data_IF_280810138508
#
_entry.id   IF_280810138508
#
_cell.length_a   1.000
_cell.length_b   1.000
_cell.length_c   1.000
_cell.angle_alpha   90.00
_cell.angle_beta   90.00
_cell.angle_gamma   90.00
#
_symmetry.space_group_name_H-M   'P 1'
#
loop_
_entity.id
_entity.type
_entity.pdbx_description
1 polymer ?
#
# COMPACT_ATOMS: atom_id res chain seq x y z
N UNK A 1 12.09 2.21 8.21
CA UNK A 1 11.85 1.78 8.99
C UNK A 1 10.86 2.20 9.78
N UNK A 2 9.60 1.73 10.64
CA UNK A 2 9.06 1.82 11.23
C UNK A 2 9.53 2.56 12.45
N UNK A 3 8.99 3.75 13.38
CA UNK A 3 9.22 4.30 14.30
C UNK A 3 8.38 3.48 15.66
N UNK A 4 9.09 3.36 16.47
CA UNK A 4 8.35 2.84 17.96
C UNK A 4 7.68 3.99 18.55
N UNK A 5 6.72 4.46 18.87
CA UNK A 5 6.23 5.07 20.12
C UNK A 5 5.47 4.57 21.15
N UNK A 6 6.25 5.16 22.56
CA UNK A 6 5.19 4.62 23.43
C UNK A 6 4.74 5.85 23.49
N UNK A 7 2.97 5.19 24.06
CA UNK A 7 2.39 6.96 24.98
C UNK A 7 1.95 5.77 26.24
N UNK A 8 1.82 6.99 27.30
CA UNK A 8 1.37 6.12 28.25
C UNK A 8 -0.20 7.26 28.66
N UNK A 9 -1.26 6.61 29.04
CA UNK A 9 -2.60 7.33 29.33
C UNK A 9 -3.04 6.19 30.41
N UNK A 10 -3.41 6.88 31.31
CA UNK A 10 -4.02 6.51 32.73
C UNK A 10 -3.13 5.44 33.27
N UNK A 11 -2.03 5.69 33.67
CA UNK A 11 -1.23 4.56 33.93
C UNK A 11 -1.33 3.04 33.04
N UNK A 12 -1.87 3.52 32.00
CA UNK A 12 -1.42 2.08 30.81
C UNK A 12 -0.47 2.31 29.51
N UNK A 13 0.45 1.36 29.06
CA UNK A 13 1.39 1.94 28.28
C UNK A 13 1.02 1.38 27.32
N UNK A 14 0.89 2.28 26.05
CA UNK A 14 0.42 1.35 24.63
C UNK A 14 1.72 1.73 23.73
N UNK A 15 1.92 0.88 23.22
CA UNK A 15 3.14 0.33 21.97
C UNK A 15 2.95 0.45 20.58
N UNK A 16 3.05 1.09 19.93
CA UNK A 16 3.02 1.41 18.48
C UNK A 16 3.75 1.52 17.25
N UNK A 17 3.88 0.72 16.62
CA UNK A 17 4.62 1.05 15.22
C UNK A 17 3.91 1.80 14.06
N UNK A 18 4.14 3.07 13.90
CA UNK A 18 3.93 4.08 13.23
C UNK A 18 5.28 4.09 11.86
N UNK A 19 4.77 3.92 10.12
CA UNK A 19 5.37 5.01 9.51
C UNK A 19 5.90 6.26 9.72
N UNK A 20 7.07 6.31 8.92
CA UNK A 20 7.97 7.61 8.95
C UNK A 20 7.95 8.03 7.74
N UNK A 21 7.95 7.17 6.70
CA UNK A 21 8.14 8.04 5.53
C UNK A 21 6.88 6.41 4.46
N UNK A 22 7.20 7.08 2.94
CA UNK A 22 6.43 5.72 2.24
C UNK A 22 6.90 4.38 1.92
N UNK A 23 8.51 4.43 2.34
CA UNK A 23 9.51 3.23 2.21
C UNK A 23 7.99 2.33 3.19
N UNK A 24 8.06 2.55 4.37
CA UNK A 24 7.23 1.65 5.88
C UNK A 24 6.18 2.05 5.40
N UNK A 25 5.35 2.11 4.36
CA UNK A 25 4.07 1.47 4.15
C UNK A 25 4.02 0.74 3.00
N UNK A 26 3.00 -0.36 3.71
CA UNK A 26 2.79 -1.37 2.42
C UNK A 26 1.36 -1.08 1.69
N UNK A 27 1.14 -2.00 1.03
CA UNK A 27 -0.03 -1.20 0.16
C UNK A 27 -1.21 -1.85 1.03
N UNK A 28 -1.15 -3.02 2.29
CA UNK A 28 -2.23 -2.95 2.71
C UNK A 28 -2.65 -1.34 3.11
N UNK A 29 -1.31 -1.33 4.45
CA UNK A 29 -1.67 0.07 5.23
C UNK A 29 -2.09 1.24 4.14
N UNK A 30 -1.73 1.75 2.86
CA UNK A 30 -1.95 2.82 1.97
C UNK A 30 -3.65 2.51 1.81
N UNK A 31 -3.84 1.29 1.42
CA UNK A 31 -5.72 1.25 1.14
C UNK A 31 -6.03 1.35 2.16
N UNK A 32 -5.50 1.50 3.41
CA UNK A 32 -6.25 1.90 4.90
C UNK A 32 -6.00 3.14 4.78
N UNK A 33 -5.43 4.02 4.93
CA UNK A 33 -5.32 5.75 5.04
C UNK A 33 -5.98 5.99 3.65
N UNK A 34 -6.04 5.72 2.62
CA UNK A 34 -6.50 6.43 1.56
C UNK A 34 -8.49 6.43 2.00
N UNK A 35 -8.76 4.97 2.02
CA UNK A 35 -10.26 5.05 2.74
C UNK A 35 -10.67 6.08 3.75
N UNK A 36 -9.70 6.70 4.46
CA UNK A 36 -10.21 7.42 5.71
C UNK A 36 -10.27 9.10 4.69
N UNK A 37 -11.49 8.98 4.50
CA UNK A 37 -12.10 10.22 4.25
C UNK A 37 -12.18 11.53 5.06
N UNK A 38 -11.99 12.90 4.46
CA UNK A 38 -11.35 14.29 5.01
C UNK A 38 -12.43 14.89 4.93
N UNK A 39 -13.23 14.36 4.30
CA UNK A 39 -15.07 14.75 4.15
C UNK A 39 -15.47 15.87 5.34
N UNK A 40 -15.67 16.71 6.04
CA UNK A 40 -15.71 17.69 7.29
C UNK A 40 -15.22 17.82 8.75
N UNK A 41 -14.21 16.68 8.53
CA UNK A 41 -13.38 16.68 9.62
C UNK A 41 -11.94 17.60 9.44
N UNK A 42 -11.84 17.59 11.04
CA UNK A 42 -10.57 18.15 11.90
C UNK A 42 -9.29 17.72 11.42
N UNK A 43 -8.09 18.14 11.18
CA UNK A 43 -6.79 17.90 10.96
C UNK A 43 -6.43 16.46 12.11
N UNK A 44 -7.04 16.70 13.32
CA UNK A 44 -6.49 15.86 14.29
C UNK A 44 -7.57 14.21 14.46
N UNK A 45 -8.98 14.61 13.43
CA UNK A 45 -9.45 13.97 13.65
C UNK A 45 -8.99 12.30 12.52
N UNK A 46 -8.77 13.46 11.36
CA UNK A 46 -8.10 12.89 9.93
C UNK A 46 -6.88 11.52 10.45
N UNK A 47 -5.65 11.71 11.27
CA UNK A 47 -4.64 11.91 12.18
C UNK A 47 -5.36 10.78 13.31
N UNK A 48 -5.90 10.64 13.99
CA UNK A 48 -6.72 9.68 14.36
C UNK A 48 -7.34 8.32 14.34
N UNK A 49 -8.20 8.76 12.80
CA UNK A 49 -8.57 7.78 12.44
C UNK A 49 -7.80 6.90 11.11
N UNK A 50 -6.23 8.00 10.69
CA UNK A 50 -5.41 7.49 9.68
C UNK A 50 -4.38 6.24 10.86
N UNK A 51 -4.04 6.52 12.30
CA UNK A 51 -3.39 5.98 13.36
C UNK A 51 -4.18 5.25 13.71
N UNK A 52 -5.38 4.64 14.18
CA UNK A 52 -5.92 3.76 14.01
C UNK A 52 -6.11 2.67 12.97
N UNK A 53 -6.80 3.36 11.67
CA UNK A 53 -6.53 2.19 10.52
C UNK A 53 -5.27 1.29 10.32
N UNK A 54 -4.41 1.94 10.69
CA UNK A 54 -2.91 1.17 10.67
C UNK A 54 -2.64 0.26 12.11
N UNK A 55 -2.71 0.67 12.99
CA UNK A 55 -2.64 0.48 14.31
C UNK A 55 -3.19 -1.17 14.97
N UNK A 56 -5.10 -0.80 14.55
CA UNK A 56 -5.94 -1.16 15.21
C UNK A 56 -6.22 -0.64 16.66
N UNK A 57 -5.71 0.24 17.29
CA UNK A 57 -5.28 0.99 18.25
C UNK A 57 -6.66 1.70 18.94
N UNK A 58 -7.58 1.76 19.68
CA UNK A 58 -8.89 2.52 19.96
C UNK A 58 -9.04 3.91 19.64
N UNK A 59 -9.80 4.58 18.81
CA UNK A 59 -9.82 5.87 18.92
C UNK A 59 -9.92 6.54 19.84
N UNK A 60 -11.41 5.96 21.09
CA UNK A 60 -11.13 6.51 22.27
C UNK A 60 -10.05 6.37 23.03
N UNK A 61 -9.57 5.55 22.79
CA UNK A 61 -7.90 5.59 23.68
C UNK A 61 -6.81 6.56 22.82
N UNK A 62 -6.63 6.74 21.46
CA UNK A 62 -6.23 7.66 20.99
C UNK A 62 -6.60 9.01 21.25
N UNK A 63 -7.52 9.22 21.53
CA UNK A 63 -8.39 10.50 22.04
C UNK A 63 -7.77 11.46 23.16
N UNK A 64 -7.52 10.59 24.47
CA UNK A 64 -6.76 10.40 25.52
C UNK A 64 -5.17 10.84 25.74
N UNK A 65 -4.61 10.41 24.38
CA UNK A 65 -3.24 11.08 24.58
C UNK A 65 -2.99 12.12 24.89
N UNK A 66 -1.54 12.65 25.74
CA UNK A 66 -1.02 13.62 25.77
C UNK A 66 -1.21 14.27 24.21
N UNK A 67 -1.01 15.38 24.58
CA UNK A 67 -0.99 16.26 23.22
C UNK A 67 0.27 16.64 22.64
N UNK A 68 1.37 16.46 23.82
CA UNK A 68 2.66 16.35 23.51
C UNK A 68 3.16 14.95 22.46
N UNK A 69 2.46 13.90 22.76
CA UNK A 69 2.63 12.80 21.82
C UNK A 69 1.84 12.76 20.96
N UNK A 70 0.76 13.20 20.52
CA UNK A 70 0.04 13.53 19.61
C UNK A 70 1.04 14.39 18.47
N UNK A 71 1.25 15.43 19.19
CA UNK A 71 2.21 16.32 18.33
C UNK A 71 3.36 15.18 17.62
N UNK A 72 4.08 14.49 18.24
CA UNK A 72 5.13 14.08 17.57
C UNK A 72 4.67 12.58 16.64
N UNK A 73 3.46 12.41 17.07
CA UNK A 73 2.94 11.33 16.05
C UNK A 73 2.31 12.06 14.57
N UNK A 74 1.93 13.21 15.00
CA UNK A 74 1.94 13.98 13.78
C UNK A 74 3.13 14.36 12.82
N UNK A 75 3.75 14.74 13.62
CA UNK A 75 5.17 15.01 13.01
C UNK A 75 6.01 13.95 11.99
N UNK A 76 5.94 12.46 12.73
CA UNK A 76 5.82 11.47 11.81
C UNK A 76 5.25 11.22 10.41
N UNK A 77 3.83 11.84 10.38
CA UNK A 77 3.24 11.58 9.53
C UNK A 77 3.14 12.76 8.41
N UNK A 78 3.99 13.53 8.49
CA UNK A 78 4.32 14.83 7.67
C UNK A 78 4.69 14.31 6.55
N UNK A 79 5.23 13.54 6.16
CA UNK A 79 5.50 12.85 4.83
C UNK A 79 4.51 12.11 4.11
N UNK A 80 3.09 11.98 4.50
CA UNK A 80 2.36 12.18 3.33
C UNK A 80 1.93 13.33 2.73
N UNK A 81 2.33 14.16 3.63
CA UNK A 81 2.00 15.84 2.41
C UNK A 81 3.05 15.42 1.42
N UNK A 82 4.23 14.77 1.29
CA UNK A 82 5.17 14.69 0.20
C UNK A 82 4.32 13.56 -1.16
N UNK A 83 4.50 14.14 -2.33
CA UNK A 83 4.78 13.06 -3.15
C UNK A 83 4.93 11.46 -3.22
N UNK A 84 4.92 10.43 -2.88
CA UNK A 84 5.09 9.31 -3.29
C UNK A 84 6.42 9.06 -4.45
N UNK A 85 7.74 8.79 -4.40
CA UNK A 85 8.59 9.15 -5.26
C UNK A 85 8.52 7.89 -6.31
N UNK A 86 8.69 8.46 -7.54
CA UNK A 86 8.71 7.31 -8.61
C UNK A 86 10.23 6.47 -8.81
N UNK A 87 9.92 5.13 -8.63
CA UNK A 87 11.19 4.63 -8.79
C UNK A 87 10.71 3.22 -9.58
N UNK A 88 11.60 3.45 -10.97
CA UNK A 88 11.80 2.62 -12.00
C UNK A 88 12.05 1.39 -11.39
N UNK A 89 10.99 0.30 -11.43
CA UNK A 89 11.10 -1.14 -11.39
C UNK A 89 11.26 -2.29 -12.14
N UNK A 90 12.05 -2.93 -11.94
CA UNK A 90 12.14 -4.22 -13.04
C UNK A 90 11.64 -5.51 -12.28
N UNK A 91 11.72 -5.57 -10.74
CA UNK A 91 11.12 -6.83 -10.40
C UNK A 91 11.09 -6.35 -8.67
N UNK A 92 10.24 -6.59 -7.59
CA UNK A 92 10.21 -6.82 -6.56
C UNK A 92 10.79 -8.07 -5.98
N UNK A 93 11.36 -8.16 -4.54
CA UNK A 93 11.86 -9.29 -3.96
C UNK A 93 10.57 -9.39 -2.91
N UNK A 94 9.82 -10.48 -2.29
CA UNK A 94 9.48 -10.45 -1.26
C UNK A 94 9.57 -11.57 -0.65
N UNK A 95 9.94 -12.30 0.67
CA UNK A 95 10.22 -13.36 1.37
C UNK A 95 11.38 -14.25 0.59
N UNK A 96 12.29 -13.66 0.02
CA UNK A 96 13.33 -14.16 -0.97
C UNK A 96 13.15 -14.33 -1.80
N UNK A 97 11.77 -14.66 -2.63
CA UNK A 97 11.54 -14.69 -3.62
C UNK A 97 11.43 -13.30 -4.80
N UNK A 98 11.86 -13.35 -6.07
CA UNK A 98 12.40 -12.43 -6.60
C UNK A 98 10.66 -12.54 -8.10
N UNK A 99 9.97 -11.72 -7.74
CA UNK A 99 8.76 -11.13 -8.97
C UNK A 99 9.41 -10.28 -9.86
N UNK A 100 9.26 -10.55 -11.12
CA UNK A 100 9.44 -9.27 -12.47
C UNK A 100 8.30 -9.06 -12.76
N UNK A 101 8.29 -7.76 -13.31
CA UNK A 101 6.97 -7.11 -14.08
C UNK A 101 7.49 -7.21 -15.51
N UNK A 102 6.15 -7.95 -15.96
CA UNK A 102 5.73 -8.49 -17.55
C UNK A 102 5.78 -6.81 -18.16
N UNK A 103 6.81 -6.30 -18.26
CA UNK A 103 6.66 -5.45 -19.25
C UNK A 103 6.27 -4.90 -20.61
N UNK A 104 6.03 -5.97 -21.20
CA UNK A 104 5.01 -5.84 -22.52
C UNK A 104 3.45 -5.85 -22.14
N UNK A 105 3.06 -4.90 -21.91
CA UNK A 105 1.67 -4.56 -21.93
C UNK A 105 0.45 -4.39 -23.20
N UNK A 106 1.46 -4.43 -24.11
CA UNK A 106 0.69 -4.68 -25.05
C UNK A 106 0.81 -5.91 -25.91
N UNK A 107 1.38 -6.92 -25.22
CA UNK A 107 1.34 -8.56 -25.43
C UNK A 107 0.35 -9.02 -24.24
N UNK A 108 -0.77 -8.27 -23.84
CA UNK A 108 -1.56 -9.08 -22.75
C UNK A 108 -2.55 -10.23 -23.83
N UNK A 109 -2.54 -11.14 -22.53
CA UNK A 109 -3.68 -12.56 -22.99
C UNK A 109 -4.67 -11.73 -22.93
N UNK A 110 -5.82 -12.28 -23.06
CA UNK A 110 -6.94 -12.04 -23.02
C UNK A 110 -7.78 -12.21 -21.65
N UNK A 111 -7.18 -13.21 -20.93
CA UNK A 111 -7.39 -13.67 -19.65
C UNK A 111 -7.12 -12.64 -18.74
N UNK A 112 -5.54 -11.87 -19.32
CA UNK A 112 -4.79 -10.69 -18.29
C UNK A 112 -5.51 -9.68 -18.55
N UNK A 113 -5.71 -9.36 -19.45
CA UNK A 113 -7.07 -7.73 -20.05
C UNK A 113 -7.86 -8.21 -19.41
N UNK A 114 -8.74 -8.63 -19.48
CA UNK A 114 -10.28 -9.37 -18.99
C UNK A 114 -10.04 -9.63 -17.74
N UNK A 115 -9.10 -9.60 -17.19
CA UNK A 115 -9.21 -9.88 -15.40
C UNK A 115 -8.80 -8.23 -14.47
N UNK A 116 -7.81 -7.49 -15.31
CA UNK A 116 -7.75 -6.18 -15.36
C UNK A 116 -9.23 -5.24 -15.55
N UNK A 117 -9.91 -5.85 -16.31
CA UNK A 117 -10.84 -4.64 -16.27
C UNK A 117 -12.17 -5.11 -15.18
N UNK A 118 -11.99 -6.27 -14.91
CA UNK A 118 -13.43 -6.76 -13.72
C UNK A 118 -12.02 -6.31 -12.60
N UNK A 119 -11.16 -6.15 -12.39
CA UNK A 119 -10.73 -5.49 -10.77
C UNK A 119 -11.07 -4.50 -10.75
N UNK A 120 -10.94 -3.78 -11.93
CA UNK A 120 -10.34 -2.30 -11.98
C UNK A 120 -12.90 -1.74 -11.85
N UNK A 121 -13.24 -2.34 -11.95
CA UNK A 121 -15.04 -2.47 -12.27
C UNK A 121 -15.42 -2.89 -10.65
N UNK A 122 -14.79 -3.46 -9.79
CA UNK A 122 -15.00 -4.29 -9.16
C UNK A 122 -14.67 -3.50 -7.64
N UNK A 123 -13.43 -2.37 -8.00
CA UNK A 123 -13.44 -1.46 -7.28
C UNK A 123 -13.86 0.16 -7.63
N UNK A 124 -14.96 0.23 -8.29
CA UNK A 124 -15.44 1.68 -8.79
C UNK A 124 -14.50 2.44 -9.93
N UNK A 125 -13.69 1.93 -10.39
CA UNK A 125 -12.18 2.14 -10.88
C UNK A 125 -11.14 2.71 -9.84
N UNK A 126 -11.46 2.82 -8.76
CA UNK A 126 -10.44 3.09 -7.26
C UNK A 126 -9.26 2.09 -7.56
N UNK A 127 -7.93 2.62 -7.70
CA UNK A 127 -6.79 1.86 -7.95
C UNK A 127 -6.28 1.37 -6.61
N UNK A 128 -6.80 2.06 -5.71
CA UNK A 128 -5.77 1.62 -4.44
C UNK A 128 -6.81 0.78 -3.56
N UNK A 129 -7.64 0.39 -4.10
CA UNK A 129 -8.45 -0.94 -3.66
C UNK A 129 -7.86 -2.35 -4.22
N UNK A 130 -7.55 -2.42 -5.41
CA UNK A 130 -7.58 -3.21 -6.57
C UNK A 130 -5.58 -3.31 -6.80
N UNK A 131 -4.79 -2.51 -6.15
CA UNK A 131 -3.48 -2.87 -5.88
C UNK A 131 -2.62 -4.25 -5.90
N UNK A 132 -2.73 -4.70 -5.09
CA UNK A 132 -2.53 -5.79 -4.96
C UNK A 132 -3.07 -7.35 -5.49
N UNK A 133 -4.49 -7.22 -6.00
CA UNK A 133 -4.87 -7.77 -6.54
C UNK A 133 -3.99 -7.76 -8.35
N UNK A 134 -4.16 -6.31 -8.58
CA UNK A 134 -3.82 -5.68 -10.24
C UNK A 134 -1.91 -6.30 -9.69
N UNK A 135 -1.24 -6.75 -9.07
CA UNK A 135 -0.16 -7.00 -8.73
C UNK A 135 0.05 -8.92 -9.46
N UNK A 136 -0.88 -9.28 -8.84
CA UNK A 136 -1.24 -10.83 -9.27
C UNK A 136 -0.85 -10.83 -10.94
N UNK A 137 -1.62 -9.70 -11.64
CA UNK A 137 -1.81 -9.87 -12.74
C UNK A 137 -0.55 -9.42 -13.69
N UNK A 138 0.47 -8.09 -12.68
CA UNK A 138 1.62 -8.03 -13.49
C UNK A 138 2.72 -8.31 -12.86
N UNK A 139 3.05 -8.90 -12.02
CA UNK A 139 4.12 -9.78 -11.56
C UNK A 139 4.26 -11.20 -12.04
N UNK A 140 5.62 -11.61 -11.61
CA UNK A 140 6.01 -12.77 -12.32
C UNK A 140 7.11 -13.63 -12.15
N UNK A 141 7.20 -14.56 -11.27
CA UNK A 141 8.44 -15.45 -11.87
C UNK A 141 9.19 -15.96 -12.78
N UNK A 142 10.60 -16.06 -12.87
CA UNK A 142 11.23 -16.77 -13.25
C UNK A 142 11.17 -18.15 -13.13
N UNK A 143 11.03 -18.86 -14.37
CA UNK A 143 11.50 -21.03 -14.03
C UNK A 143 12.80 -20.90 -14.42
N UNK A 144 13.34 -22.18 -14.34
CA UNK A 144 14.73 -22.15 -14.44
C UNK A 144 15.36 -21.85 -15.39
N UNK A 145 14.24 -22.33 -16.84
CA UNK A 145 14.90 -21.78 -18.04
C UNK A 145 14.93 -20.77 -18.36
N UNK A 146 14.73 -19.36 -17.08
CA UNK A 146 14.55 -17.74 -17.42
C UNK A 146 13.50 -17.38 -17.98
N UNK A 147 12.60 -17.68 -18.38
CA UNK A 147 11.19 -17.29 -18.92
C UNK A 147 10.57 -17.45 -17.51
N UNK A 148 9.61 -16.20 -18.04
CA UNK A 148 8.49 -15.61 -16.79
C UNK A 148 7.12 -16.85 -16.93
N UNK A 149 6.65 -16.89 -16.15
CA UNK A 149 5.75 -17.48 -15.66
C UNK A 149 4.05 -17.35 -16.59
N UNK A 150 3.83 -18.14 -16.82
CA UNK A 150 2.34 -17.88 -17.87
C UNK A 150 1.24 -17.30 -16.84
N UNK A 151 0.57 -16.43 -17.21
CA UNK A 151 -0.27 -15.85 -16.07
C UNK A 151 -1.80 -17.50 -15.91
N UNK A 152 -2.22 -17.14 -14.66
CA UNK A 152 -3.18 -18.53 -14.33
C UNK A 152 -4.33 -17.64 -13.00
N UNK A 153 -4.88 -17.96 -13.31
CA UNK A 153 -6.01 -17.55 -12.17
C UNK A 153 -6.01 -17.87 -11.04
N UNK A 154 -5.48 -18.64 -10.34
CA UNK A 154 -4.05 -19.41 -9.23
C UNK A 154 -3.60 -18.03 -9.00
N UNK A 155 -2.87 -17.32 -9.59
CA UNK A 155 -2.57 -15.69 -9.10
C UNK A 155 -2.56 -14.91 -8.29
N UNK A 156 -4.23 -14.78 -7.98
CA UNK A 156 -4.85 -14.16 -7.42
C UNK A 156 -5.32 -14.56 -5.87
N UNK A 157 -4.71 -15.51 -5.93
CA UNK A 157 -3.95 -16.66 -4.35
C UNK A 157 -2.69 -16.04 -3.75
N UNK A 158 -2.31 -15.05 -4.45
CA UNK A 158 -1.19 -14.24 -4.03
C UNK A 158 -1.46 -12.55 -3.31
N UNK A 159 -2.84 -12.60 -3.76
CA UNK A 159 -2.90 -10.97 -3.00
C UNK A 159 -2.76 -10.55 -1.85
N UNK A 160 -2.61 -11.59 -0.86
CA UNK A 160 -2.25 -11.07 0.44
C UNK A 160 -0.60 -10.86 0.82
N UNK A 161 -0.37 -11.99 0.48
CA UNK A 161 1.41 -11.49 -0.47
C UNK A 161 1.83 -10.36 -0.74
N UNK A 162 1.34 -9.62 -1.48
CA UNK A 162 1.50 -8.56 -2.23
C UNK A 162 0.96 -7.69 -1.40
N UNK A 163 -0.08 -7.96 -0.85
CA UNK A 163 -0.29 -6.73 0.50
C UNK A 163 0.74 -5.54 1.49
N UNK A 164 1.70 -6.99 1.50
CA UNK A 164 2.88 -6.34 2.49
C UNK A 164 4.13 -5.94 2.05
N UNK A 165 4.05 -5.84 0.22
CA UNK A 165 4.87 -4.94 -0.83
C UNK A 165 4.47 -3.64 0.01
N UNK A 166 5.65 -2.50 -0.46
CA UNK A 166 6.15 -1.50 0.11
C UNK A 166 5.42 -0.47 -1.06
N UNK A 167 4.68 0.12 -0.53
CA UNK A 167 4.04 1.25 -2.00
C UNK A 167 4.84 1.97 -2.74
N UNK A 168 5.81 2.06 -1.99
CA UNK A 168 7.28 2.74 -2.61
C UNK A 168 7.99 2.35 -3.76
N UNK A 169 7.81 0.69 -3.64
CA UNK A 169 8.47 0.03 -4.59
C UNK A 169 7.38 -0.21 -6.03
N UNK A 170 5.95 0.10 -5.57
CA UNK A 170 4.83 -0.52 -7.26
C UNK A 170 4.61 0.59 -7.61
N UNK A 171 4.32 2.21 -6.32
CA UNK A 171 3.73 3.34 -7.11
C UNK A 171 3.30 3.96 -8.43
N UNK A 172 4.82 3.44 -8.97
CA UNK A 172 5.28 3.83 -10.71
C UNK A 172 4.29 3.05 -11.30
N UNK A 173 4.26 2.03 -11.09
CA UNK A 173 3.45 1.16 -11.42
C UNK A 173 2.11 0.91 -12.14
N UNK A 174 1.60 1.75 -10.62
CA UNK A 174 0.16 1.87 -10.88
C UNK A 174 -0.06 3.32 -11.41
N UNK A 175 0.57 4.60 -11.62
CA UNK A 175 0.56 5.35 -12.38
C UNK A 175 0.60 5.26 -13.44
N UNK A 176 1.58 4.33 -14.50
CA UNK A 176 1.29 4.18 -15.31
C UNK A 176 -0.12 3.50 -16.01
N UNK A 177 -0.87 2.67 -15.21
CA UNK A 177 -1.88 2.23 -15.14
C UNK A 177 -3.05 3.70 -15.39
N UNK A 178 -2.79 4.32 -14.57
CA UNK A 178 -3.73 5.21 -14.33
C UNK A 178 -4.06 6.49 -15.24
N UNK A 179 -2.71 6.64 -16.07
CA UNK A 179 -2.38 7.22 -16.79
C UNK A 179 -2.70 7.43 -18.49
N UNK A 180 -2.59 6.01 -18.68
CA UNK A 180 -2.25 5.14 -19.85
C UNK A 180 -0.68 5.88 -20.55
N UNK A 181 0.08 6.40 -19.66
CA UNK A 181 1.44 7.18 -20.86
C UNK A 181 2.36 6.76 -19.79
N UNK A 182 3.41 5.90 -20.89
CA UNK A 182 4.93 5.65 -20.61
C UNK A 182 5.31 7.20 -20.52
N UNK A 183 5.91 7.41 -19.18
CA UNK A 183 7.04 8.27 -18.48
C UNK A 183 8.04 8.01 -19.43
#
# INVERSE_FOLDING_TARGET
>A
MKAKITIEIDDEIIEMELPQSWDDVTIDDYTKITKVTADGKQDNQILIDMIHSITDVDKEILWQMPVTSFNQIAELFEFTLIPIENKQIDSIEIENETYWLKKDFKELTVGESASIDLLLKDNEGKLDGAMAKLLCVFLRKKKENGKLESFKSSFMDREELFKTVKISDVNNLFIFFSTGRTS
#
